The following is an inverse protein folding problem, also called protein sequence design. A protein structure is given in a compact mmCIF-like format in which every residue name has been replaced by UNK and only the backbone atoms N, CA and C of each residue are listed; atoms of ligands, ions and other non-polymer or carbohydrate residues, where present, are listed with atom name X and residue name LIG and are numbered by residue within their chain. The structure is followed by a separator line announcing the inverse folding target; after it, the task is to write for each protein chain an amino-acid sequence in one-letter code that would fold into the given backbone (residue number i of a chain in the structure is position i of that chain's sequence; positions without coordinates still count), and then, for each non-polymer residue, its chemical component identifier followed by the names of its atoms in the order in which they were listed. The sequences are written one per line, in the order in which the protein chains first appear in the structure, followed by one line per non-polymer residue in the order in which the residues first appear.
data_IF_257591257284
#
_entry.id   IF_257591257284
#
_cell.length_a   1.000
_cell.length_b   1.000
_cell.length_c   1.000
_cell.angle_alpha   90.00
_cell.angle_beta   90.00
_cell.angle_gamma   90.00
#
_symmetry.space_group_name_H-M   'P 1'
#
loop_
_entity.id
_entity.type
_entity.pdbx_description
1 polymer ?
#
# COMPACT_ATOMS: atom_id res chain seq x y z
N UNK A 1 -15.63 47.28 34.45
CA UNK A 1 -15.91 46.14 33.63
C UNK A 1 -14.97 45.38 32.49
N UNK A 2 -14.99 44.25 33.05
CA UNK A 2 -13.93 42.92 32.83
C UNK A 2 -14.71 42.03 31.86
N UNK A 3 -14.25 42.31 30.46
CA UNK A 3 -14.95 41.24 29.70
C UNK A 3 -14.08 39.75 30.06
N UNK A 4 -14.66 38.43 30.56
CA UNK A 4 -14.05 37.31 30.44
C UNK A 4 -13.94 36.87 28.85
N UNK A 5 -13.12 36.73 28.44
CA UNK A 5 -13.20 35.62 26.54
C UNK A 5 -12.90 34.64 27.43
N UNK A 6 -14.30 33.38 26.97
CA UNK A 6 -13.71 32.45 27.09
C UNK A 6 -13.23 31.91 25.64
N UNK A 7 -12.24 31.16 25.52
CA UNK A 7 -11.34 29.98 24.87
C UNK A 7 -12.05 29.08 24.59
N UNK A 8 -12.85 28.66 23.78
CA UNK A 8 -13.45 27.77 23.25
C UNK A 8 -12.44 26.72 22.51
N UNK A 9 -11.73 26.07 23.24
CA UNK A 9 -10.73 25.10 22.55
C UNK A 9 -11.14 23.77 21.63
N UNK A 10 -11.04 23.90 20.65
CA UNK A 10 -11.97 22.76 19.33
C UNK A 10 -10.68 21.51 19.53
N UNK A 11 -11.29 20.76 20.80
CA UNK A 11 -10.56 19.56 20.67
C UNK A 11 -11.02 18.86 19.28
N UNK A 12 -10.21 18.90 17.98
CA UNK A 12 -10.27 18.27 17.02
C UNK A 12 -9.93 16.77 17.27
N UNK A 13 -10.61 15.65 17.28
CA UNK A 13 -10.48 14.10 17.42
C UNK A 13 -9.52 13.75 16.67
N UNK A 14 -8.37 13.67 16.45
CA UNK A 14 -7.15 12.44 16.00
C UNK A 14 -8.30 10.87 15.76
N UNK A 15 -8.20 11.49 14.16
CA UNK A 15 -8.67 9.77 13.82
C UNK A 15 -7.83 9.03 13.38
N UNK A 16 -8.08 7.82 13.99
CA UNK A 16 -7.09 6.83 14.35
C UNK A 16 -6.36 6.29 12.76
N UNK A 17 -5.36 6.80 12.59
CA UNK A 17 -4.69 6.87 11.39
C UNK A 17 -3.86 6.06 11.15
N UNK A 18 -3.49 5.11 9.99
CA UNK A 18 -2.18 3.98 10.45
C UNK A 18 -1.49 4.98 9.61
N UNK A 19 -0.16 4.10 9.56
CA UNK A 19 1.24 4.56 9.33
C UNK A 19 1.67 3.07 8.23
N UNK A 20 2.18 4.06 7.24
CA UNK A 20 2.96 3.11 6.17
C UNK A 20 3.95 3.21 5.99
N UNK A 21 5.23 3.12 6.86
CA UNK A 21 6.76 3.55 6.33
C UNK A 21 7.48 2.91 4.97
N UNK A 22 7.00 3.66 3.91
CA UNK A 22 8.44 3.34 2.35
C UNK A 22 9.49 3.45 3.11
N UNK A 23 9.75 2.19 3.35
CA UNK A 23 11.34 2.68 3.36
C UNK A 23 12.54 2.42 1.99
N UNK A 24 13.05 2.92 1.20
CA UNK A 24 13.94 2.69 -0.09
C UNK A 24 15.27 2.19 0.16
N UNK A 25 15.59 0.96 0.51
CA UNK A 25 16.77 0.40 0.21
C UNK A 25 17.55 0.40 -0.65
N UNK A 26 16.90 0.74 -1.89
CA UNK A 26 17.64 0.30 -3.07
C UNK A 26 18.58 1.09 -3.77
N UNK A 27 19.67 1.01 -3.98
CA UNK A 27 20.67 2.43 -4.48
C UNK A 27 20.01 3.17 -5.29
N UNK A 28 19.47 3.68 -5.78
CA UNK A 28 18.50 4.22 -6.13
C UNK A 28 17.45 5.04 -5.81
N UNK A 29 16.66 6.24 -6.60
CA UNK A 29 15.37 6.93 -5.97
C UNK A 29 14.12 6.00 -6.51
N UNK A 30 13.28 5.73 -5.77
CA UNK A 30 12.00 4.91 -5.61
C UNK A 30 10.51 5.93 -5.65
N UNK A 31 10.34 6.42 -7.03
CA UNK A 31 8.86 7.78 -7.32
C UNK A 31 7.45 6.78 -6.66
N UNK A 32 6.59 7.04 -6.02
CA UNK A 32 5.69 6.42 -5.60
C UNK A 32 4.39 6.82 -6.15
N UNK A 33 3.48 6.04 -6.47
CA UNK A 33 2.07 6.55 -6.52
C UNK A 33 1.24 6.43 -5.83
N UNK A 34 0.35 6.84 -4.94
CA UNK A 34 -0.60 6.29 -4.23
C UNK A 34 -2.11 6.90 -4.52
N UNK A 35 -2.94 5.57 -4.91
CA UNK A 35 -4.11 5.46 -5.41
C UNK A 35 -5.53 4.49 -4.18
N UNK A 36 -6.11 5.78 -4.05
CA UNK A 36 -7.87 5.49 -3.45
C UNK A 36 -8.27 4.26 -4.41
N UNK A 37 -8.87 3.45 -3.86
CA UNK A 37 -9.73 2.38 -4.55
C UNK A 37 -11.30 2.85 -5.01
N UNK A 38 -11.20 3.30 -6.37
CA UNK A 38 -12.34 4.06 -6.44
C UNK A 38 -13.97 3.57 -6.02
N UNK A 39 -14.46 4.65 -5.28
CA UNK A 39 -16.03 4.64 -4.37
C UNK A 39 -15.67 3.77 -3.32
N UNK A 40 -14.85 3.22 -2.80
CA UNK A 40 -14.60 1.93 -1.75
C UNK A 40 -13.15 3.07 -0.71
N UNK A 41 -13.75 2.50 0.88
CA UNK A 41 -12.73 3.26 1.94
C UNK A 41 -13.17 4.69 2.52
N UNK A 42 -12.46 5.28 3.06
CA UNK A 42 -12.23 6.66 3.27
C UNK A 42 -10.58 7.12 2.15
N UNK A 43 -11.27 8.17 1.62
CA UNK A 43 -10.03 8.88 0.56
C UNK A 43 -8.95 9.24 1.76
N UNK A 44 -7.47 9.22 1.12
CA UNK A 44 -6.31 9.33 1.41
C UNK A 44 -6.48 10.72 0.41
N UNK A 45 -6.06 11.91 1.27
CA UNK A 45 -6.16 13.35 0.24
C UNK A 45 -4.60 14.24 0.25
N UNK A 46 -3.79 13.32 0.86
CA UNK A 46 -2.49 13.82 1.17
C UNK A 46 -1.11 13.51 -0.28
N UNK A 47 -0.02 13.59 0.31
CA UNK A 47 0.82 13.60 -1.15
C UNK A 47 0.43 12.08 -1.86
N UNK A 48 0.06 12.39 -2.87
CA UNK A 48 -0.13 11.01 -3.58
C UNK A 48 1.27 10.66 -4.46
N UNK A 49 2.22 11.61 -4.56
CA UNK A 49 3.50 11.13 -5.52
C UNK A 49 4.48 11.37 -4.84
N UNK A 50 4.54 10.97 -3.45
CA UNK A 50 6.26 10.89 -2.96
C UNK A 50 6.83 10.44 -3.87
N UNK A 51 8.25 10.69 -3.63
CA UNK A 51 9.66 10.28 -3.77
C UNK A 51 10.75 10.13 -2.65
N UNK A 52 10.98 8.82 -2.60
CA UNK A 52 11.52 8.29 -1.66
C UNK A 52 13.28 8.32 -2.42
N UNK A 53 14.35 9.37 -2.06
CA UNK A 53 15.63 8.97 -2.04
C UNK A 53 16.64 7.89 -1.72
N UNK A 54 17.28 7.15 -2.13
CA UNK A 54 17.70 6.15 -1.85
C UNK A 54 18.68 5.88 -0.40
N UNK A 55 18.02 4.93 0.30
CA UNK A 55 18.48 5.06 1.97
C UNK A 55 17.41 5.58 2.58
N UNK A 56 16.29 6.53 2.29
CA UNK A 56 15.72 7.36 2.81
C UNK A 56 14.71 6.39 3.17
N UNK A 57 13.19 6.77 4.05
CA UNK A 57 12.15 6.63 4.31
C UNK A 57 10.96 7.59 4.11
N UNK A 58 9.70 7.11 4.20
CA UNK A 58 8.53 8.65 3.65
C UNK A 58 8.02 7.42 4.87
N UNK A 59 6.73 8.61 5.34
CA UNK A 59 5.95 7.87 6.05
C UNK A 59 4.68 8.21 5.65
N UNK A 60 3.62 7.68 5.14
CA UNK A 60 2.56 7.62 4.60
C UNK A 60 1.39 7.56 5.58
N UNK A 61 0.39 8.82 5.90
CA UNK A 61 -0.25 8.43 7.05
C UNK A 61 -1.55 8.72 6.42
N UNK A 62 -2.75 7.07 6.42
CA UNK A 62 -3.57 7.05 6.14
C UNK A 62 -4.70 7.44 7.00
N UNK A 63 -5.96 7.22 6.08
CA UNK A 63 -7.34 7.55 7.29
C UNK A 63 -7.76 5.96 7.49
N UNK A 64 -8.38 6.03 8.75
CA UNK A 64 -9.14 4.47 9.29
C UNK A 64 -9.97 3.94 8.14
N UNK A 65 -9.99 3.21 7.77
CA UNK A 65 -11.06 2.36 6.75
C UNK A 65 -10.21 3.00 5.21
N UNK A 66 -9.19 3.34 5.05
CA UNK A 66 -8.78 3.22 3.77
C UNK A 66 -8.49 1.98 2.94
N UNK A 67 -8.87 2.24 1.42
CA UNK A 67 -8.81 0.88 0.88
C UNK A 67 -7.86 1.59 -0.69
N UNK A 68 -6.94 1.39 -0.72
CA UNK A 68 -6.02 1.75 -2.27
C UNK A 68 -4.70 0.91 -1.85
N UNK A 69 -3.87 1.60 -2.92
CA UNK A 69 -3.18 0.73 -3.98
C UNK A 69 -1.38 1.89 -3.78
N UNK A 70 -0.50 1.33 -3.45
CA UNK A 70 1.13 2.06 -4.31
C UNK A 70 2.07 1.54 -4.60
N UNK A 71 1.93 2.06 -5.22
CA UNK A 71 3.13 1.61 -6.91
C UNK A 71 4.51 2.12 -7.23
N UNK A 72 4.96 1.67 -7.67
CA UNK A 72 6.46 2.09 -8.05
C UNK A 72 6.08 3.34 -9.62
N UNK A 73 6.52 3.95 -9.78
CA UNK A 73 6.48 4.56 -10.87
C UNK A 73 7.57 5.29 -11.77
N UNK A 74 8.41 3.70 -12.14
CA UNK A 74 9.34 4.04 -12.98
C UNK A 74 8.55 4.62 -14.42
N UNK A 75 9.33 5.95 -15.35
CA UNK A 75 8.94 6.23 -16.86
C UNK A 75 8.37 5.38 -17.55
N UNK A 76 7.24 5.61 -18.03
CA UNK A 76 6.95 4.73 -18.99
C UNK A 76 6.24 3.26 -18.47
N UNK A 77 6.19 3.57 -17.22
CA UNK A 77 5.04 2.09 -16.19
C UNK A 77 3.64 2.29 -16.54
N UNK A 78 3.09 2.92 -17.38
CA UNK A 78 1.85 2.63 -16.97
C UNK A 78 1.11 3.00 -15.68
N UNK A 79 1.94 3.45 -14.64
CA UNK A 79 1.49 3.51 -13.37
C UNK A 79 1.44 4.46 -12.79
N UNK A 80 2.47 5.91 -13.48
CA UNK A 80 3.03 7.20 -13.18
C UNK A 80 1.50 8.13 -12.36
N UNK A 81 0.73 7.96 -12.75
CA UNK A 81 -0.92 8.83 -11.91
C UNK A 81 -1.92 7.76 -11.66
N UNK A 82 -1.88 6.28 -11.84
CA UNK A 82 -2.83 5.72 -10.90
C UNK A 82 -2.11 4.58 -11.00
N UNK A 83 -2.31 3.25 -9.49
CA UNK A 83 -1.71 1.83 -9.34
C UNK A 83 -2.49 1.21 -10.03
N UNK A 84 -3.85 1.25 -11.06
CA UNK A 84 -4.98 0.88 -11.83
C UNK A 84 -4.44 0.52 -12.86
N UNK A 85 -3.23 0.94 -13.69
CA UNK A 85 -2.75 0.74 -14.84
C UNK A 85 -3.39 1.99 -15.54
N UNK A 86 -3.02 2.80 -16.16
CA UNK A 86 -3.42 3.11 -17.70
C UNK A 86 -3.11 2.29 -19.17
N UNK A 87 -3.24 1.32 -18.91
CA UNK A 87 -2.50 0.32 -19.91
C UNK A 87 -3.41 -1.32 -19.58
N UNK A 88 -3.48 -2.36 -20.56
CA UNK A 88 -3.60 -3.70 -19.69
C UNK A 88 -2.81 -4.03 -18.59
N UNK A 89 -3.59 -5.09 -18.02
CA UNK A 89 -2.43 -5.80 -17.04
C UNK A 89 -1.75 -6.22 -17.51
N UNK A 90 -1.02 -6.38 -16.67
CA UNK A 90 0.43 -7.20 -17.29
C UNK A 90 1.24 -6.52 -18.31
N UNK A 91 0.91 -5.75 -18.63
CA UNK A 91 1.84 -4.78 -19.72
C UNK A 91 2.51 -3.42 -19.25
N UNK A 92 1.84 -3.55 -17.82
CA UNK A 92 2.61 -2.47 -16.71
C UNK A 92 3.82 -2.82 -16.72
N UNK A 93 4.76 -2.20 -15.99
CA UNK A 93 5.59 -2.24 -15.44
C UNK A 93 6.13 -1.46 -14.12
N UNK A 94 4.69 -1.76 -13.02
CA UNK A 94 5.23 -1.20 -11.47
C UNK A 94 4.82 -1.97 -10.70
N UNK A 95 5.83 -2.63 -9.38
CA UNK A 95 5.44 -3.29 -8.66
C UNK A 95 4.41 -2.62 -7.67
N UNK A 96 3.49 -3.34 -7.01
CA UNK A 96 2.47 -2.40 -6.35
C UNK A 96 2.69 -3.51 -4.85
N UNK A 97 1.99 -2.78 -3.61
CA UNK A 97 1.32 -3.09 -2.44
C UNK A 97 -0.26 -2.69 -2.49
N UNK A 98 -1.20 -3.55 -2.42
CA UNK A 98 -2.73 -3.09 -1.88
C UNK A 98 -2.95 -3.70 -0.66
N UNK A 99 -3.91 -2.15 0.03
CA UNK A 99 -4.58 -2.24 1.03
C UNK A 99 -5.99 -2.34 1.52
N UNK A 100 -6.36 -3.14 2.34
CA UNK A 100 -7.70 -2.40 2.98
C UNK A 100 -7.93 -2.47 4.51
N UNK A 101 -7.54 -1.46 4.90
CA UNK A 101 -7.73 -1.04 6.23
C UNK A 101 -8.69 -1.15 7.14
N UNK A 102 -8.91 -1.66 7.95
CA UNK A 102 -10.31 -1.90 9.08
C UNK A 102 -11.55 -2.28 8.18
N UNK A 103 -10.62 -3.59 7.61
CA UNK A 103 -12.20 -4.31 7.13
C UNK A 103 -12.63 -4.90 7.93
N UNK A 104 -14.36 -4.63 7.72
CA UNK A 104 -14.95 -5.41 8.93
C UNK A 104 -15.44 -6.95 8.28
N UNK A 105 -15.18 -6.94 7.21
CA UNK A 105 -15.03 -8.77 6.39
C UNK A 105 -14.03 -9.56 7.25
N UNK A 106 -13.33 -8.83 7.78
CA UNK A 106 -11.63 -9.70 8.28
C UNK A 106 -11.71 -8.94 9.89
N UNK A 107 -12.43 -8.61 10.42
CA UNK A 107 -12.73 -8.40 12.03
C UNK A 107 -12.42 -7.08 12.19
N UNK A 108 -12.28 -5.74 11.58
CA UNK A 108 -11.56 -4.69 11.84
C UNK A 108 -10.20 -4.80 11.43
N UNK A 109 -9.55 -5.78 11.21
CA UNK A 109 -8.50 -6.03 10.56
C UNK A 109 -7.56 -5.51 9.26
N UNK A 110 -6.91 -5.45 8.86
CA UNK A 110 -6.15 -5.08 7.45
C UNK A 110 -5.52 -6.08 6.89
N UNK A 111 -6.48 -6.12 5.54
CA UNK A 111 -5.80 -6.79 4.55
C UNK A 111 -4.83 -6.14 3.58
N UNK A 112 -3.70 -6.71 3.19
CA UNK A 112 -2.80 -6.62 2.16
C UNK A 112 -1.88 -7.65 2.04
N UNK A 113 -1.48 -6.62 0.59
CA UNK A 113 -0.68 -7.86 -0.02
C UNK A 113 0.59 -7.12 -1.35
N UNK A 114 1.46 -8.17 -1.63
CA UNK A 114 2.17 -7.24 -3.03
C UNK A 114 1.66 -8.16 -3.93
N UNK A 115 1.26 -6.90 -5.04
CA UNK A 115 0.84 -7.02 -6.07
C UNK A 115 1.29 -6.78 -7.97
N UNK A 116 1.91 -7.79 -7.89
CA UNK A 116 2.45 -7.66 -9.96
C UNK A 116 1.65 -7.31 -10.71
N UNK A 117 0.29 -7.53 -10.34
CA UNK A 117 -0.92 -7.80 -11.58
C UNK A 117 -0.52 -6.47 -12.73
N UNK A 118 -0.08 -5.93 -12.17
CA UNK A 118 0.30 -4.86 -13.42
C UNK A 118 1.68 -4.86 -14.38
N UNK A 119 2.74 -5.38 -13.23
CA UNK A 119 3.97 -5.73 -13.70
C UNK A 119 5.09 -5.46 -12.49
N UNK A 120 6.38 -5.47 -12.71
CA UNK A 120 7.43 -6.20 -12.15
C UNK A 120 8.39 -4.51 -12.09
N UNK A 121 8.32 -4.10 -11.18
CA UNK A 121 9.77 -2.73 -11.29
C UNK A 121 10.46 -2.75 -10.17
N UNK A 122 10.44 -3.37 -8.69
CA UNK A 122 11.07 -3.09 -7.84
C UNK A 122 10.90 -4.09 -6.67
N UNK A 123 11.89 -4.57 -6.32
CA UNK A 123 11.42 -5.27 -4.89
C UNK A 123 11.11 -4.92 -3.55
N UNK A 124 10.18 -5.65 -3.24
CA UNK A 124 8.75 -5.42 -2.12
C UNK A 124 8.81 -6.45 -1.24
N UNK A 125 8.89 -6.13 0.30
CA UNK A 125 8.62 -6.70 1.43
C UNK A 125 7.85 -5.73 2.53
N UNK A 126 6.41 -6.82 3.14
CA UNK A 126 5.17 -5.38 3.79
C UNK A 126 5.89 -6.55 5.42
N UNK A 127 5.96 -5.34 5.82
CA UNK A 127 6.41 -6.00 7.42
C UNK A 127 5.57 -5.55 8.52
N UNK A 128 4.26 -6.28 9.07
CA UNK A 128 3.83 -5.97 10.40
C UNK A 128 4.30 -4.98 11.08
N UNK A 129 3.82 -4.25 11.93
CA UNK A 129 4.26 -3.55 12.80
C UNK A 129 4.09 -4.22 14.49
N UNK A 130 2.50 -5.08 14.04
CA UNK A 130 2.66 -5.59 15.65
C UNK A 130 2.15 -7.26 15.35
N UNK A 131 1.65 -7.19 14.25
CA UNK A 131 0.91 -8.96 13.86
C UNK A 131 0.35 -8.85 12.28
N UNK A 132 0.51 -10.00 11.97
CA UNK A 132 0.32 -10.76 10.56
C UNK A 132 1.63 -11.00 10.33
N UNK A 133 1.91 -11.55 8.80
CA UNK A 133 2.77 -12.46 8.07
C UNK A 133 3.85 -11.26 6.95
N UNK A 134 4.91 -11.41 7.68
CA UNK A 134 5.54 -10.66 6.64
C UNK A 134 5.41 -11.05 4.93
N UNK A 135 5.61 -10.43 3.96
CA UNK A 135 5.61 -10.97 2.89
C UNK A 135 6.55 -10.43 1.63
N UNK A 136 7.63 -11.11 0.96
CA UNK A 136 8.13 -10.66 0.12
C UNK A 136 7.88 -11.17 -0.98
N UNK A 137 8.84 -9.86 -2.23
CA UNK A 137 8.87 -10.63 -3.45
C UNK A 137 9.91 -9.96 -3.86
N UNK A 138 11.05 -10.72 -4.52
CA UNK A 138 12.06 -10.11 -4.81
C UNK A 138 12.22 -9.67 -6.30
N UNK A 139 11.42 -10.72 -7.13
CA UNK A 139 11.44 -10.93 -8.14
C UNK A 139 9.49 -10.85 -9.41
N UNK A 140 9.61 -11.12 -10.25
CA UNK A 140 8.61 -11.21 -11.66
C UNK A 140 7.79 -12.63 -10.82
N UNK A 141 8.83 -13.41 -11.23
CA UNK A 141 8.59 -14.90 -10.54
C UNK A 141 8.17 -15.23 -9.20
N UNK A 142 8.03 -14.40 -8.49
CA UNK A 142 7.52 -14.55 -6.89
C UNK A 142 6.53 -15.90 -6.68
N UNK A 143 6.53 -16.57 -5.91
CA UNK A 143 5.90 -17.67 -5.66
C UNK A 143 4.35 -17.00 -5.44
N UNK A 144 3.20 -17.28 -5.87
CA UNK A 144 1.91 -16.64 -5.36
C UNK A 144 1.61 -16.60 -4.07
N UNK A 145 2.17 -16.76 -2.92
CA UNK A 145 2.27 -16.67 -1.67
C UNK A 145 2.73 -15.59 -1.43
N UNK A 146 3.66 -14.91 -1.86
CA UNK A 146 4.08 -13.73 -2.08
C UNK A 146 3.70 -12.70 -2.46
N UNK A 147 2.95 -13.35 -3.77
CA UNK A 147 3.03 -11.69 -4.42
C UNK A 147 1.66 -12.17 -5.75
N UNK A 148 0.73 -11.63 -5.97
CA UNK A 148 0.22 -11.44 -7.04
C UNK A 148 0.66 -11.98 -8.51
N UNK A 149 0.53 -11.86 -9.73
CA UNK A 149 1.32 -12.70 -10.85
C UNK A 149 0.92 -11.16 -11.26
N UNK A 150 1.94 -10.65 -12.50
CA UNK A 150 1.64 -10.11 -13.83
C UNK A 150 0.23 -10.37 -14.70
N UNK A 151 -0.70 -10.20 -15.15
CA UNK A 151 -1.89 -10.50 -15.53
C UNK A 151 -3.05 -10.81 -14.80
N UNK A 152 -2.26 -11.11 -13.35
CA UNK A 152 -3.65 -12.15 -12.56
C UNK A 152 -5.17 -11.65 -12.32
N UNK A 153 -5.49 -11.00 -13.03
CA UNK A 153 -6.96 -10.00 -12.68
C UNK A 153 -8.03 -11.65 -12.02
N UNK A 154 -7.69 -12.32 -11.44
CA UNK A 154 -8.74 -13.51 -10.83
C UNK A 154 -8.73 -13.36 -9.56
N UNK A 155 -8.09 -13.31 -8.57
CA UNK A 155 -7.88 -12.87 -7.14
C UNK A 155 -7.61 -13.76 -6.41
N UNK A 156 -7.23 -14.56 -6.97
CA UNK A 156 -6.81 -15.96 -6.79
C UNK A 156 -5.38 -16.37 -8.03
N UNK A 157 -4.08 -16.94 -7.48
CA UNK A 157 -3.48 -17.14 -7.97
C UNK A 157 -3.26 -18.79 -8.96
N UNK A 158 -4.94 -18.94 -9.76
CA UNK A 158 -5.27 -19.73 -10.55
C UNK A 158 -5.16 -21.36 -9.44
N UNK A 159 -5.52 -20.80 -8.20
CA UNK A 159 -5.59 -22.01 -6.66
C UNK A 159 -7.07 -21.90 -5.89
N UNK A 160 -7.22 -23.18 -5.67
CA UNK A 160 -8.53 -22.79 -5.27
C UNK A 160 -8.77 -22.95 -3.45
N UNK A 161 -7.75 -22.98 -3.39
CA UNK A 161 -7.18 -22.85 -1.74
C UNK A 161 -6.30 -21.83 -1.18
N UNK A 162 -6.33 -21.84 0.33
CA UNK A 162 -5.43 -20.32 0.87
C UNK A 162 -4.08 -20.38 0.99
N UNK A 163 -3.88 -21.26 0.75
CA UNK A 163 -1.79 -21.61 0.09
C UNK A 163 -1.67 -20.92 -0.87
N UNK A 164 -2.68 -20.61 -2.22
CA UNK A 164 -2.36 -20.36 -3.22
C UNK A 164 -3.04 -18.37 -3.61
N UNK A 165 -2.86 -17.77 -1.97
CA UNK A 165 -3.41 -16.39 -2.14
C UNK A 165 -2.19 -15.87 -1.45
N UNK A 166 -1.63 -14.61 -2.28
CA UNK A 166 -0.90 -13.44 -1.82
C UNK A 166 -1.11 -12.30 -0.74
N UNK A 167 -2.65 -12.34 -0.70
CA UNK A 167 -2.96 -11.26 1.00
C UNK A 167 -3.30 -12.02 2.19
N UNK A 168 -2.46 -11.42 2.90
CA UNK A 168 -2.54 -11.49 4.40
C UNK A 168 -3.13 -10.84 4.80
N UNK A 169 -3.56 -11.14 6.15
CA UNK A 169 -4.68 -10.73 7.75
C UNK A 169 -3.69 -9.89 8.88
N UNK A 170 -3.42 -8.84 9.06
CA UNK A 170 -3.32 -8.41 10.42
C UNK A 170 -3.80 -7.36 11.16
N UNK A 171 -3.63 -7.23 12.16
CA UNK A 171 -4.12 -6.06 13.17
C UNK A 171 -3.43 -5.76 13.76
N UNK A 172 -2.90 -4.52 12.42
CA UNK A 172 -1.54 -3.82 12.82
C UNK A 172 -1.49 -2.39 12.65
N UNK A 173 -1.37 -1.18 12.88
CA UNK A 173 -1.47 -0.04 12.73
C UNK A 173 -0.70 0.69 11.84
N UNK A 174 0.31 -0.18 12.13
CA UNK A 174 1.40 0.51 11.60
C UNK A 174 2.15 -0.99 10.29
N UNK A 175 2.83 -0.12 9.31
CA UNK A 175 3.70 -0.86 8.80
C UNK A 175 4.37 -0.86 7.50
N UNK A 176 5.34 -1.36 7.73
CA UNK A 176 6.48 -0.83 6.81
C UNK A 176 7.05 -1.82 5.63
N UNK A 177 6.82 -0.76 3.97
CA UNK A 177 7.05 -1.44 2.82
C UNK A 177 8.74 -0.76 2.77
N UNK A 178 9.26 -2.12 2.71
CA UNK A 178 10.17 -1.71 2.18
C UNK A 178 11.24 -2.35 0.39
N UNK A 179 11.63 -1.24 0.05
CA UNK A 179 12.14 -1.37 -1.57
C UNK A 179 13.31 -2.07 -1.76
N UNK A 180 13.69 -2.85 -2.39
CA UNK A 180 14.87 -3.29 -2.36
C UNK A 180 15.16 -4.08 -1.17
N UNK A 181 14.53 -4.99 -0.76
CA UNK A 181 14.87 -5.78 0.53
C UNK A 181 16.12 -6.45 0.51
#
# INVERSE_FOLDING_TARGET
MLASFVFAAVFVAVTNAHTITLRNNCPFGVGMTVSNFPNQGAAYTGNTAPDIPAGQSFALVVPTGWNGRICDRPPNSGCENNCFGGIAFGEAACSMTEWTFDSANIGGNTDYDISNIQGFSVAQQIIPGVSGDTVTCTSVDCPCNEAYRPGDTSGTCGGTGPVDQASRVGASSDYTVVYCP
#
